data_IF_282635104204
#
_entry.id   IF_282635104204
#
_cell.length_a   1.000
_cell.length_b   1.000
_cell.length_c   1.000
_cell.angle_alpha   90.00
_cell.angle_beta   90.00
_cell.angle_gamma   90.00
#
_symmetry.space_group_name_H-M   'P 1'
#
loop_
_entity.id
_entity.type
_entity.pdbx_description
1 polymer ?
#
# COMPACT_ATOMS: atom_id res chain seq x y z
N UNK A 1 4.73 7.74 32.69
CA UNK A 1 5.19 8.30 31.20
C UNK A 1 4.41 9.15 30.63
N UNK A 2 4.57 10.35 30.35
CA UNK A 2 3.84 11.73 29.50
C UNK A 2 3.54 10.78 27.78
N UNK A 3 2.20 10.69 27.56
CA UNK A 3 1.97 10.53 26.53
C UNK A 3 2.41 11.50 25.34
N UNK A 4 3.67 11.31 24.86
CA UNK A 4 4.41 11.97 23.84
C UNK A 4 3.17 12.20 22.52
N UNK A 5 2.88 13.60 22.42
CA UNK A 5 1.80 14.23 21.02
C UNK A 5 2.42 13.67 20.17
N UNK A 6 1.34 12.61 19.20
CA UNK A 6 2.15 12.79 17.39
C UNK A 6 2.63 14.28 17.47
N UNK A 7 3.28 14.22 16.49
CA UNK A 7 3.78 15.48 15.33
C UNK A 7 2.55 15.23 14.41
N UNK A 8 2.48 16.11 13.57
CA UNK A 8 1.78 16.44 12.92
C UNK A 8 1.37 15.54 11.56
N UNK A 9 2.19 15.15 10.99
CA UNK A 9 2.67 14.40 9.96
C UNK A 9 1.94 12.73 10.45
N UNK A 10 2.95 12.26 11.68
CA UNK A 10 2.65 11.06 12.46
C UNK A 10 1.11 11.06 12.96
N UNK A 11 0.16 11.85 13.52
CA UNK A 11 -0.57 11.83 13.51
C UNK A 11 -1.83 11.23 12.08
N UNK A 12 -1.31 12.62 11.19
CA UNK A 12 -2.47 12.54 9.96
C UNK A 12 -2.23 11.18 9.03
N UNK A 13 -1.20 10.85 9.40
CA UNK A 13 -1.33 9.13 8.96
C UNK A 13 -1.49 8.01 9.77
N UNK A 14 -1.82 8.21 11.35
CA UNK A 14 -2.64 7.60 12.77
C UNK A 14 -3.21 7.41 12.33
N UNK A 15 -4.52 8.65 11.93
CA UNK A 15 -5.99 8.82 11.87
C UNK A 15 -6.26 8.22 10.86
N UNK A 16 -5.63 8.19 9.69
CA UNK A 16 -6.03 7.35 8.13
C UNK A 16 -6.30 6.31 8.66
N UNK A 17 -4.73 5.68 9.33
CA UNK A 17 -5.73 4.42 9.54
C UNK A 17 -6.71 3.87 10.42
N UNK A 18 -6.86 4.58 11.59
CA UNK A 18 -7.79 4.73 12.84
C UNK A 18 -8.99 4.81 11.40
N UNK A 19 -9.46 5.56 11.04
CA UNK A 19 -10.64 5.43 10.09
C UNK A 19 -10.63 4.41 9.09
N UNK A 20 -9.60 3.80 8.76
CA UNK A 20 -9.65 2.56 8.01
C UNK A 20 -10.20 1.37 8.93
N UNK A 21 -9.45 1.19 10.44
CA UNK A 21 -10.05 -0.40 10.84
C UNK A 21 -10.94 0.30 12.38
N UNK A 22 -11.35 1.30 12.23
CA UNK A 22 -12.89 1.34 13.06
C UNK A 22 -13.68 0.18 13.29
N UNK A 23 -13.54 -0.98 14.01
CA UNK A 23 -14.89 -1.58 14.43
C UNK A 23 -14.35 -3.35 13.72
N UNK A 24 -12.78 -2.86 13.48
CA UNK A 24 -11.89 -4.68 13.24
C UNK A 24 -11.64 -5.03 14.13
N UNK A 25 -12.30 -5.90 14.88
CA UNK A 25 -11.55 -6.59 16.08
C UNK A 25 -9.30 -6.89 15.89
N UNK A 26 -9.36 -7.85 14.56
CA UNK A 26 -8.13 -7.77 14.31
C UNK A 26 -7.62 -7.75 12.96
N UNK A 27 -6.19 -6.74 12.58
CA UNK A 27 -5.77 -6.92 11.35
C UNK A 27 -3.89 -7.11 11.34
N UNK A 28 -3.90 -7.15 9.85
CA UNK A 28 -2.51 -7.61 9.84
C UNK A 28 -1.39 -6.47 8.64
N UNK A 29 -0.65 -5.99 9.02
CA UNK A 29 0.17 -5.26 8.47
C UNK A 29 1.26 -5.62 7.77
N UNK A 30 1.34 -5.53 6.34
CA UNK A 30 2.33 -5.82 5.48
C UNK A 30 3.98 -4.47 5.33
N UNK A 31 4.62 -4.59 5.94
CA UNK A 31 5.58 -4.12 5.75
C UNK A 31 7.15 -4.58 5.56
N UNK A 32 7.73 -3.66 4.53
CA UNK A 32 8.74 -4.01 3.74
C UNK A 32 10.43 -2.97 4.35
N UNK A 33 9.79 -2.23 5.76
CA UNK A 33 10.91 -1.46 6.25
C UNK A 33 11.07 -0.16 5.32
N UNK A 34 10.47 0.16 3.87
CA UNK A 34 11.08 1.42 3.51
C UNK A 34 9.59 2.41 4.13
N UNK A 35 9.45 3.67 4.27
CA UNK A 35 8.93 4.83 4.96
C UNK A 35 7.65 4.59 4.79
N UNK A 36 6.86 4.41 3.58
CA UNK A 36 5.31 4.31 3.71
C UNK A 36 4.89 2.47 4.38
N UNK A 37 5.51 1.64 4.23
CA UNK A 37 5.32 0.79 5.24
C UNK A 37 5.70 0.63 6.82
N UNK A 38 6.82 1.18 7.07
CA UNK A 38 7.27 1.95 8.28
C UNK A 38 6.10 2.53 9.25
N UNK A 39 5.67 3.73 8.13
CA UNK A 39 4.72 4.98 8.97
C UNK A 39 3.45 4.38 8.90
N UNK A 40 3.30 3.03 8.40
CA UNK A 40 1.97 2.82 8.61
C UNK A 40 1.68 1.80 9.55
N UNK A 41 2.67 0.63 9.66
CA UNK A 41 3.38 -0.22 10.95
C UNK A 41 3.02 0.60 12.38
N UNK A 42 3.80 2.01 12.21
CA UNK A 42 3.95 2.34 13.83
C UNK A 42 2.29 3.20 13.76
N UNK A 43 1.49 3.88 12.75
CA UNK A 43 0.38 4.44 12.59
C UNK A 43 -0.64 3.15 13.33
N UNK A 44 -0.23 1.96 12.92
CA UNK A 44 -1.81 1.29 12.59
C UNK A 44 -1.41 0.30 14.50
N UNK A 45 -0.21 0.52 15.26
CA UNK A 45 0.13 0.41 16.80
C UNK A 45 -1.00 1.32 17.42
N UNK A 46 -0.25 2.61 16.62
CA UNK A 46 -1.17 3.65 17.38
C UNK A 46 -2.83 3.58 17.29
N UNK A 47 -3.32 3.27 16.11
CA UNK A 47 -4.55 3.54 15.90
C UNK A 47 -5.20 1.59 16.92
N UNK A 48 -4.39 0.79 17.10
CA UNK A 48 -5.00 -0.66 17.09
C UNK A 48 -5.17 0.10 18.72
N UNK A 49 -4.45 0.59 19.89
CA UNK A 49 -5.00 1.16 21.17
C UNK A 49 -6.01 1.77 20.96
N UNK A 50 -6.67 2.62 20.01
CA UNK A 50 -7.55 3.23 20.10
C UNK A 50 -9.01 3.09 19.95
N UNK A 51 -9.17 1.84 19.02
CA UNK A 51 -10.30 0.72 18.51
C UNK A 51 -10.49 0.24 19.26
N UNK A 52 -8.99 -0.66 20.46
CA UNK A 52 -9.14 -1.76 20.85
C UNK A 52 -8.95 -3.10 19.67
N UNK A 53 -8.12 -3.01 18.91
CA UNK A 53 -8.25 -4.04 17.81
C UNK A 53 -6.60 -4.39 17.86
N UNK A 54 -6.55 -5.75 17.85
CA UNK A 54 -5.59 -6.65 17.61
C UNK A 54 -4.66 -6.60 16.43
N UNK A 55 -3.28 -6.14 16.49
CA UNK A 55 -2.64 -5.85 15.63
C UNK A 55 -1.14 -6.73 15.09
N UNK A 56 -1.23 -7.50 14.17
CA UNK A 56 0.02 -8.30 14.06
C UNK A 56 1.00 -7.24 12.74
N UNK A 57 2.47 -6.89 12.95
CA UNK A 57 3.23 -6.61 11.20
C UNK A 57 3.69 -8.04 10.89
N UNK A 58 4.20 -8.40 9.42
CA UNK A 58 4.67 -9.53 8.80
C UNK A 58 5.49 -8.54 7.78
N UNK A 59 6.54 -9.01 7.96
CA UNK A 59 7.72 -8.77 6.81
C UNK A 59 8.02 -9.85 5.94
N UNK A 60 7.69 -9.83 4.85
CA UNK A 60 7.93 -10.43 4.22
C UNK A 60 9.59 -10.59 2.95
N UNK A 61 10.10 -11.87 2.83
CA UNK A 61 11.57 -11.22 2.19
C UNK A 61 11.47 -12.31 1.55
N UNK A 62 11.69 -11.39 0.12
CA UNK A 62 11.41 -11.88 -1.27
C UNK A 62 12.95 -12.46 -1.91
N UNK A 63 14.21 -12.69 -1.16
CA UNK A 63 15.22 -12.99 -1.52
C UNK A 63 16.08 -12.68 -2.67
N UNK A 64 15.28 -11.55 -3.43
CA UNK A 64 15.87 -11.13 -4.50
C UNK A 64 17.02 -9.64 -4.68
N UNK A 65 17.60 -9.96 -3.15
CA UNK A 65 18.70 -8.80 -3.11
C UNK A 65 19.70 -9.52 -1.93
N UNK A 66 20.84 -9.18 -2.13
CA UNK A 66 21.85 -9.75 -1.27
C UNK A 66 21.15 -8.69 -0.06
N UNK A 67 21.35 -9.68 1.28
CA UNK A 67 21.03 -8.45 2.48
C UNK A 67 19.90 -8.12 2.45
N UNK A 68 18.88 -8.72 1.91
CA UNK A 68 17.10 -8.61 2.37
C UNK A 68 17.03 -9.74 3.03
N UNK A 69 17.66 -10.22 3.74
CA UNK A 69 17.41 -11.04 5.22
C UNK A 69 18.06 -10.56 6.23
N UNK A 70 18.94 -9.67 6.35
CA UNK A 70 19.12 -8.51 7.01
C UNK A 70 18.54 -7.08 7.02
N UNK A 71 17.59 -6.67 6.10
CA UNK A 71 16.53 -5.90 6.42
C UNK A 71 15.30 -6.54 6.54
N UNK A 72 15.60 -7.53 6.44
CA UNK A 72 13.88 -8.11 7.62
C UNK A 72 13.88 -8.07 8.92
N UNK A 73 15.13 -8.81 9.12
CA UNK A 73 15.27 -9.04 10.41
C UNK A 73 15.26 -7.56 11.24
N UNK A 74 16.38 -6.09 10.97
CA UNK A 74 16.65 -5.12 11.37
C UNK A 74 14.94 -4.57 11.51
N UNK A 75 14.22 -4.57 10.54
CA UNK A 75 13.06 -3.70 10.55
C UNK A 75 12.21 -4.67 11.64
N UNK A 76 12.14 -6.30 11.81
CA UNK A 76 11.13 -7.12 13.16
C UNK A 76 11.63 -6.48 14.46
N UNK A 77 12.69 -6.35 14.05
CA UNK A 77 13.80 -6.01 15.89
C UNK A 77 13.65 -4.39 16.21
N UNK A 78 13.61 -3.76 15.06
CA UNK A 78 13.19 -1.92 15.40
C UNK A 78 11.70 -2.06 15.53
N UNK A 79 10.20 -2.72 14.88
CA UNK A 79 8.89 -3.08 15.21
C UNK A 79 8.78 -3.89 16.50
N UNK A 80 9.81 -4.60 16.94
CA UNK A 80 9.53 -5.54 18.09
C UNK A 80 10.39 -4.54 19.54
N UNK A 81 10.81 -3.53 19.32
CA UNK A 81 11.69 -2.53 19.99
C UNK A 81 10.28 -1.44 20.43
N UNK A 82 9.70 -1.56 19.38
CA UNK A 82 8.41 -0.76 19.85
C UNK A 82 6.87 -1.07 20.05
N UNK A 83 7.07 -2.57 20.59
CA UNK A 83 6.07 -3.98 21.49
C UNK A 83 5.04 -3.74 20.55
N UNK A 84 5.69 -4.02 18.89
CA UNK A 84 4.98 -4.67 17.93
C UNK A 84 5.29 -5.99 17.98
N UNK A 85 4.04 -6.69 17.32
CA UNK A 85 4.08 -8.14 17.15
C UNK A 85 4.41 -8.11 15.76
N UNK A 86 5.65 -8.58 15.30
CA UNK A 86 6.15 -8.44 14.35
C UNK A 86 7.32 -9.94 13.76
N UNK A 87 6.84 -10.54 12.68
CA UNK A 87 7.25 -11.84 12.48
C UNK A 87 7.86 -11.37 10.89
N UNK A 88 8.87 -11.78 10.14
CA UNK A 88 9.19 -12.37 8.96
C UNK A 88 8.60 -13.83 8.85
N UNK A 89 8.38 -13.30 6.92
CA UNK A 89 8.39 -14.94 6.09
C UNK A 89 8.85 -14.37 4.59
N UNK A 90 10.07 -15.64 4.80
CA UNK A 90 10.54 -15.95 3.68
C UNK A 90 9.86 -16.46 2.62
N UNK A 91 9.87 -16.13 1.38
CA UNK A 91 9.18 -16.35 0.57
C UNK A 91 10.26 -17.00 -1.01
N UNK A 92 10.14 -17.89 -1.84
CA UNK A 92 10.87 -18.21 -2.68
C UNK A 92 10.12 -17.66 -3.93
N UNK A 93 10.37 -16.96 -4.65
CA UNK A 93 10.21 -15.92 -5.73
C UNK A 93 10.66 -17.07 -7.27
N UNK A 94 9.52 -17.58 -7.47
CA UNK A 94 9.99 -17.58 -9.20
C UNK A 94 10.90 -17.02 -9.96
N UNK A 95 11.75 -17.26 -10.56
CA UNK A 95 12.63 -16.46 -11.33
C UNK A 95 12.36 -16.50 -13.09
N UNK A 96 11.40 -17.43 -13.54
CA UNK A 96 10.95 -17.88 -14.61
C UNK A 96 9.49 -18.00 -14.41
N UNK A 97 9.30 -17.43 -14.02
CA UNK A 97 7.83 -16.31 -13.79
C UNK A 97 7.26 -15.84 -15.31
N UNK A 98 6.31 -16.38 -16.25
CA UNK A 98 5.95 -15.53 -17.43
C UNK A 98 5.76 -14.23 -17.20
N UNK A 99 5.41 -13.83 -16.07
CA UNK A 99 4.90 -12.18 -16.13
C UNK A 99 5.76 -11.69 -15.42
N UNK A 100 7.01 -12.08 -15.08
CA UNK A 100 8.71 -11.46 -15.02
C UNK A 100 8.58 -11.69 -13.01
N UNK A 101 10.25 -11.60 -12.86
CA UNK A 101 10.33 -11.69 -11.13
C UNK A 101 9.48 -10.68 -10.23
N UNK A 102 9.44 -9.36 -10.39
CA UNK A 102 8.21 -8.52 -10.20
C UNK A 102 7.04 -8.30 -9.73
N UNK A 103 6.18 -9.49 -10.37
CA UNK A 103 4.98 -9.87 -10.96
C UNK A 103 4.94 -11.30 -9.70
N UNK A 104 6.18 -12.21 -9.75
CA UNK A 104 6.15 -13.40 -8.78
C UNK A 104 6.35 -12.76 -7.38
N UNK A 105 7.11 -11.37 -7.16
CA UNK A 105 7.45 -11.40 -6.08
C UNK A 105 6.02 -10.67 -5.68
N UNK A 106 5.75 -9.81 -6.26
CA UNK A 106 3.96 -9.51 -5.72
C UNK A 106 3.24 -10.74 -5.51
N UNK A 107 2.97 -11.85 -5.84
CA UNK A 107 2.23 -12.86 -6.07
C UNK A 107 2.50 -13.51 -5.15
N UNK A 108 4.01 -13.94 -4.32
CA UNK A 108 4.51 -14.59 -3.41
C UNK A 108 4.12 -13.64 -2.36
N UNK A 109 4.80 -12.67 -2.42
CA UNK A 109 4.25 -11.43 -1.29
C UNK A 109 2.47 -11.43 -0.61
N UNK A 110 2.08 -11.58 -1.61
CA UNK A 110 0.85 -11.88 -1.02
C UNK A 110 0.10 -12.89 -0.49
N UNK A 111 0.41 -13.88 -1.23
CA UNK A 111 0.30 -15.13 -0.11
C UNK A 111 0.69 -15.50 0.78
N UNK A 112 1.95 -15.07 1.03
CA UNK A 112 2.33 -14.73 2.73
C UNK A 112 1.77 -14.14 3.46
N UNK A 113 1.31 -13.37 3.31
CA UNK A 113 0.35 -12.15 3.77
C UNK A 113 -0.96 -12.93 4.31
N UNK A 114 -1.36 -13.56 3.31
CA UNK A 114 -2.74 -14.07 3.40
C UNK A 114 -2.96 -15.10 4.36
N UNK A 115 -1.54 -15.97 4.43
CA UNK A 115 -1.18 -17.25 5.15
C UNK A 115 -1.39 -16.83 6.61
N UNK A 116 -0.74 -15.40 6.76
CA UNK A 116 -0.69 -15.27 8.17
C UNK A 116 -1.90 -14.45 8.73
N UNK A 117 -2.74 -13.65 7.84
CA UNK A 117 -3.83 -13.09 7.93
C UNK A 117 -4.81 -14.16 8.43
N UNK A 118 -4.91 -15.38 7.32
CA UNK A 118 -6.37 -16.18 7.26
C UNK A 118 -7.74 -15.40 6.82
N UNK A 119 -8.44 -14.76 7.66
CA UNK A 119 -9.94 -14.11 7.10
C UNK A 119 -9.41 -12.50 7.96
N UNK A 120 -8.42 -12.15 7.81
CA UNK A 120 -8.35 -10.71 8.60
C UNK A 120 -7.82 -9.79 8.13
N UNK A 121 -7.93 -8.56 7.37
CA UNK A 121 -7.89 -7.54 6.93
C UNK A 121 -6.33 -7.12 7.00
N UNK A 122 -5.62 -7.24 5.32
CA UNK A 122 -4.20 -6.78 5.12
C UNK A 122 -4.17 -5.61 4.88
N UNK A 123 -3.47 -4.78 5.61
CA UNK A 123 -3.43 -3.48 5.47
C UNK A 123 -1.74 -3.23 4.76
N UNK A 124 -1.69 -2.18 3.78
CA UNK A 124 -0.69 -2.59 2.79
C UNK A 124 -0.24 -0.46 2.89
N UNK A 125 0.86 0.01 2.59
CA UNK A 125 1.16 1.46 2.97
C UNK A 125 1.52 2.12 1.53
N UNK A 126 0.63 1.65 0.45
CA UNK A 126 -0.06 2.26 -0.57
C UNK A 126 -0.03 4.32 -0.65
N UNK A 127 0.49 5.00 -1.32
CA UNK A 127 0.15 6.35 -0.68
C UNK A 127 -0.40 6.68 -1.96
N UNK A 128 -0.87 7.83 -1.97
CA UNK A 128 -1.58 8.57 -2.99
C UNK A 128 -0.57 9.29 -4.32
N UNK A 129 1.01 9.17 -3.35
CA UNK A 129 1.74 9.19 -4.91
C UNK A 129 1.74 7.80 -6.09
N UNK A 130 2.02 6.77 -5.12
CA UNK A 130 1.64 5.49 -6.18
C UNK A 130 0.46 5.46 -6.82
N UNK A 131 -0.82 6.38 -5.97
CA UNK A 131 -2.04 5.85 -6.72
C UNK A 131 -1.90 7.08 -7.89
N UNK A 132 -1.09 8.08 -8.20
CA UNK A 132 -1.10 8.94 -9.07
C UNK A 132 -0.35 7.92 -9.99
N UNK A 133 0.96 7.49 -10.02
CA UNK A 133 1.97 6.65 -10.99
C UNK A 133 1.16 5.57 -11.53
N UNK A 134 0.22 4.90 -10.53
CA UNK A 134 -0.84 3.81 -11.19
C UNK A 134 -1.95 4.70 -12.40
N UNK A 135 -2.39 5.56 -11.77
CA UNK A 135 -3.09 6.18 -13.39
C UNK A 135 -2.34 6.27 -14.16
N UNK A 136 -1.07 7.02 -14.36
CA UNK A 136 -0.47 7.23 -15.59
C UNK A 136 0.14 5.80 -15.90
N UNK A 137 0.29 5.22 -15.37
CA UNK A 137 0.57 3.95 -15.81
C UNK A 137 0.08 3.05 -16.39
N UNK A 138 -1.59 2.87 -16.03
CA UNK A 138 -2.79 2.88 -16.95
C UNK A 138 -3.33 3.56 -17.85
N UNK A 139 -2.67 4.48 -17.98
CA UNK A 139 -2.98 5.44 -19.51
C UNK A 139 -2.23 5.15 -20.40
N UNK A 140 -1.17 5.29 -20.38
CA UNK A 140 0.16 4.89 -21.46
C UNK A 140 -0.26 3.23 -21.58
N UNK A 141 -0.82 2.37 -21.07
CA UNK A 141 -1.22 1.08 -21.73
C UNK A 141 -3.02 1.00 -22.59
N UNK A 142 -3.10 2.54 -22.57
CA UNK A 142 -4.55 2.68 -23.17
C UNK A 142 -5.51 1.39 -22.41
N UNK A 143 -5.15 1.65 -21.25
CA UNK A 143 -6.35 0.96 -20.27
C UNK A 143 -8.06 1.61 -20.20
N UNK A 144 -8.99 0.59 -20.12
CA UNK A 144 -10.35 1.05 -19.79
C UNK A 144 -10.18 1.51 -18.46
N UNK A 145 -11.87 2.05 -17.98
CA UNK A 145 -12.18 2.84 -16.96
C UNK A 145 -11.58 1.74 -15.35
N UNK A 146 -12.02 0.82 -15.54
CA UNK A 146 -11.64 0.26 -14.46
C UNK A 146 -9.93 0.18 -14.26
N UNK A 147 -9.12 -0.11 -15.00
CA UNK A 147 -7.61 -0.14 -14.50
C UNK A 147 -7.40 1.51 -13.99
N UNK A 148 -8.31 2.65 -14.45
CA UNK A 148 -7.76 4.08 -14.37
C UNK A 148 -8.47 4.50 -12.95
N UNK A 149 -9.45 3.64 -12.51
CA UNK A 149 -9.86 3.47 -11.20
C UNK A 149 -8.93 3.32 -10.40
N UNK A 150 -7.27 2.47 -10.45
CA UNK A 150 -5.71 2.51 -9.76
C UNK A 150 -6.35 1.40 -8.82
N UNK A 151 -5.61 2.31 -7.97
CA UNK A 151 -5.58 1.36 -6.24
C UNK A 151 -7.08 1.50 -5.97
N UNK A 152 -7.23 0.62 -5.19
CA UNK A 152 -9.01 0.48 -4.71
C UNK A 152 -8.54 0.81 -3.11
N UNK A 153 -9.40 1.55 -2.40
CA UNK A 153 -9.05 1.47 -0.50
C UNK A 153 -9.53 0.01 0.01
N UNK A 154 -10.43 -0.41 -0.56
CA UNK A 154 -10.56 -2.28 0.05
C UNK A 154 -10.26 -2.80 -1.49
N UNK A 155 -9.71 -3.69 -1.40
CA UNK A 155 -9.70 -5.24 -2.61
C UNK A 155 -9.46 -6.59 -2.08
N UNK A 156 -10.44 -7.01 -1.79
CA UNK A 156 -11.24 -8.37 -1.13
C UNK A 156 -10.18 -7.91 0.65
N UNK A 157 -9.25 -8.28 0.79
CA UNK A 157 -8.34 -8.69 2.17
C UNK A 157 -7.69 -7.57 2.51
N UNK A 158 -6.88 -6.82 1.05
CA UNK A 158 -6.29 -5.87 1.21
C UNK A 158 -6.57 -4.50 0.90
N UNK A 159 -6.41 -3.72 2.23
CA UNK A 159 -6.50 -2.45 2.43
C UNK A 159 -5.93 -1.73 2.25
N UNK A 160 -5.89 -0.14 2.13
CA UNK A 160 -4.74 0.54 1.95
C UNK A 160 -5.72 2.02 2.15
N UNK A 161 -5.10 2.01 3.46
CA UNK A 161 -5.33 3.44 4.09
C UNK A 161 -4.70 4.49 3.77
N UNK A 162 -3.64 4.72 3.49
CA UNK A 162 -2.66 5.68 2.87
C UNK A 162 -3.57 6.30 1.94
N UNK A 163 -3.87 6.17 0.70
CA UNK A 163 -4.23 7.03 -0.28
C UNK A 163 -4.37 8.12 -0.64
N UNK A 164 -5.21 8.78 0.57
CA UNK A 164 -4.70 10.15 0.82
C UNK A 164 -3.53 10.67 1.20
N UNK A 165 -2.35 10.41 1.44
CA UNK A 165 -1.73 10.86 2.48
C UNK A 165 -0.59 10.61 1.42
N UNK A 166 0.53 11.58 1.52
CA UNK A 166 1.61 11.89 0.49
C UNK A 166 2.97 10.95 0.80
N UNK A 167 3.43 10.33 -0.01
CA UNK A 167 4.48 9.93 0.60
C UNK A 167 5.59 10.64 1.26
N UNK A 168 5.81 12.45 1.03
CA UNK A 168 6.21 13.04 1.83
C UNK A 168 6.13 13.14 3.29
N UNK A 169 4.49 12.93 3.51
CA UNK A 169 3.99 12.49 5.19
C UNK A 169 4.32 11.32 5.54
N UNK A 170 4.53 10.06 5.11
CA UNK A 170 4.98 9.11 5.59
C UNK A 170 6.70 9.13 5.91
N UNK A 171 7.24 9.88 5.01
CA UNK A 171 8.69 10.26 5.39
C UNK A 171 8.98 10.97 6.49
N UNK A 172 8.42 12.30 6.50
CA UNK A 172 8.15 12.92 7.68
C UNK A 172 7.53 12.65 9.12
N UNK A 173 6.79 11.43 9.04
CA UNK A 173 5.84 10.53 10.06
C UNK A 173 7.07 9.86 10.91
N UNK A 174 7.84 9.31 9.89
CA UNK A 174 8.96 8.59 10.18
C UNK A 174 10.11 8.89 11.12
N UNK A 175 10.22 10.69 10.78
CA UNK A 175 11.10 11.18 11.58
C UNK A 175 10.61 11.42 13.02
N UNK A 176 9.53 12.21 12.96
CA UNK A 176 8.69 12.74 14.27
C UNK A 176 8.19 11.24 14.99
N UNK A 177 8.63 10.19 14.36
CA UNK A 177 8.70 8.55 15.26
C UNK A 177 10.28 8.48 15.86
N UNK A 178 10.95 8.95 15.21
CA UNK A 178 12.02 8.70 15.48
C UNK A 178 12.88 7.62 14.99
N UNK A 179 12.67 6.96 13.54
CA UNK A 179 12.83 5.74 13.44
C UNK A 179 13.42 6.39 11.66
N UNK A 180 14.30 5.69 11.56
CA UNK A 180 14.73 5.43 10.61
C UNK A 180 14.72 4.03 9.41
N UNK A 181 14.08 4.37 8.07
CA UNK A 181 13.68 3.69 7.20
C UNK A 181 14.78 3.32 6.44
N UNK A 182 14.73 1.80 6.04
CA UNK A 182 15.00 1.34 4.88
C UNK A 182 15.09 1.89 3.81
N UNK A 183 16.05 2.18 2.78
CA UNK A 183 15.95 2.82 1.41
C UNK A 183 16.60 1.77 0.45
N UNK A 184 15.09 1.28 0.25
CA UNK A 184 15.87 0.25 -1.14
C UNK A 184 16.37 0.73 -2.29
N UNK A 185 17.43 0.15 -2.82
CA UNK A 185 17.96 1.02 -4.25
C UNK A 185 17.50 0.63 -5.46
N UNK A 186 16.43 -0.60 -5.70
CA UNK A 186 15.38 -0.71 -6.39
C UNK A 186 14.66 0.46 -6.46
N UNK A 187 13.96 1.99 -5.50
CA UNK A 187 13.20 2.05 -6.00
C UNK A 187 13.56 3.56 -6.85
N UNK A 188 15.06 3.66 -7.14
CA UNK A 188 15.70 4.74 -7.84
C UNK A 188 16.02 3.86 -9.86
N UNK A 189 15.96 2.24 -9.71
CA UNK A 189 16.31 1.99 -10.61
C UNK A 189 15.46 2.23 -11.79
N UNK A 190 16.28 2.99 -13.01
CA UNK A 190 15.83 3.37 -13.80
C UNK A 190 15.35 2.24 -15.11
N UNK A 191 15.47 1.26 -14.55
CA UNK A 191 15.33 -0.08 -15.70
C UNK A 191 13.64 -0.09 -14.88
N UNK A 192 13.25 0.11 -14.29
CA UNK A 192 11.78 -0.21 -13.58
C UNK A 192 11.20 1.02 -13.82
N UNK A 193 9.59 1.15 -14.96
CA UNK A 193 8.99 1.66 -15.47
C UNK A 193 8.38 2.86 -14.67
N UNK A 194 8.02 2.19 -13.54
CA UNK A 194 7.32 2.91 -12.30
C UNK A 194 8.46 3.73 -11.37
N UNK A 195 9.77 3.21 -11.14
CA UNK A 195 10.42 4.09 -10.83
C UNK A 195 10.82 5.32 -11.67
N UNK A 196 11.14 5.28 -13.11
CA UNK A 196 10.46 6.14 -14.13
C UNK A 196 9.65 7.48 -13.83
N UNK A 197 8.88 6.51 -14.23
CA UNK A 197 7.23 7.87 -13.87
C UNK A 197 7.20 8.18 -12.41
N UNK A 198 8.36 8.17 -11.54
CA UNK A 198 8.32 8.59 -10.14
C UNK A 198 9.59 9.43 -10.12
N UNK A 199 10.75 9.24 -10.64
CA UNK A 199 11.64 9.83 -10.51
C UNK A 199 12.03 10.79 -12.06
N UNK A 200 11.40 10.53 -13.08
CA UNK A 200 11.77 11.66 -14.32
C UNK A 200 10.21 12.20 -14.70
N UNK A 201 9.01 11.78 -14.65
CA UNK A 201 8.08 12.26 -14.73
C UNK A 201 7.19 12.56 -13.99
N UNK A 202 7.05 12.51 -12.88
CA UNK A 202 5.90 13.31 -12.21
C UNK A 202 6.66 14.62 -11.94
N UNK A 203 7.86 14.45 -11.40
CA UNK A 203 8.71 15.87 -11.65
C UNK A 203 8.40 17.31 -12.36
N UNK A 204 8.53 16.30 -13.40
CA UNK A 204 8.34 17.52 -15.21
C UNK A 204 6.91 17.46 -14.94
N UNK A 205 5.65 16.99 -14.73
CA UNK A 205 4.10 17.02 -14.45
C UNK A 205 4.29 18.16 -13.14
N UNK A 206 4.82 17.74 -12.46
CA UNK A 206 4.59 19.01 -10.97
C UNK A 206 5.08 20.37 -11.40
N UNK A 207 6.31 20.27 -12.37
CA UNK A 207 6.49 21.68 -12.77
C UNK A 207 5.77 22.24 -13.75
N UNK A 208 5.60 21.59 -15.02
CA UNK A 208 4.16 22.02 -15.77
C UNK A 208 3.17 22.70 -15.31
N UNK A 209 2.42 21.54 -14.77
CA UNK A 209 0.91 21.59 -14.43
C UNK A 209 0.55 21.50 -13.18
N UNK A 210 1.44 22.32 -11.90
CA UNK A 210 1.55 22.54 -10.93
C UNK A 210 1.60 21.20 -9.80
N UNK A 211 2.06 21.52 -8.30
CA UNK A 211 2.21 20.81 -7.54
C UNK A 211 0.92 20.05 -7.27
N UNK A 212 -0.15 19.96 -7.56
CA UNK A 212 -1.02 19.44 -7.30
C UNK A 212 -1.36 18.27 -7.76
N UNK A 213 -0.87 18.07 -8.93
CA UNK A 213 -0.78 17.03 -10.38
C UNK A 213 -0.90 15.85 -9.68
N UNK A 214 -0.43 15.06 -9.29
CA UNK A 214 -0.35 13.61 -8.56
C UNK A 214 -2.05 13.90 -7.17
N UNK A 215 -2.33 14.63 -6.53
CA UNK A 215 -3.72 15.03 -5.83
C UNK A 215 -4.89 14.70 -7.41
N UNK A 216 -4.69 15.05 -8.24
CA UNK A 216 -5.90 15.77 -9.77
C UNK A 216 -5.66 14.46 -10.02
N UNK A 217 -4.57 13.59 -9.88
CA UNK A 217 -4.38 11.90 -10.93
C UNK A 217 -5.65 10.95 -9.45
N UNK A 218 -5.11 11.21 -8.95
CA UNK A 218 -5.58 10.41 -7.21
C UNK A 218 -7.14 10.44 -7.53
N UNK A 219 -7.20 11.66 -7.40
CA UNK A 219 -8.99 11.90 -7.71
C UNK A 219 -10.10 11.22 -8.38
N UNK A 220 -9.23 11.49 -9.42
CA UNK A 220 -9.94 10.86 -11.48
C UNK A 220 -9.87 9.31 -10.61
N UNK A 221 -8.90 8.65 -10.21
CA UNK A 221 -9.10 7.32 -9.87
C UNK A 221 -9.86 6.90 -8.80
N UNK A 222 -10.27 8.10 -7.88
CA UNK A 222 -11.71 7.99 -7.10
C UNK A 222 -12.48 7.66 -7.59
N UNK A 223 -13.20 9.10 -8.28
CA UNK A 223 -14.05 8.51 -8.71
C UNK A 223 -14.56 8.00 -10.33
N UNK A 224 -13.43 7.63 -10.63
CA UNK A 224 -13.80 6.57 -12.22
C UNK A 224 -14.00 4.77 -10.52
N UNK A 225 -13.68 4.74 -9.96
CA UNK A 225 -13.54 3.60 -8.84
C UNK A 225 -15.29 3.73 -8.28
N UNK A 226 -15.68 4.91 -8.09
CA UNK A 226 -17.09 4.74 -8.15
C UNK A 226 -17.96 4.94 -8.77
N UNK A 227 -18.00 5.38 -9.93
CA UNK A 227 -18.48 4.58 -11.40
C UNK A 227 -18.85 3.46 -11.64
N UNK A 228 -17.26 2.75 -11.37
CA UNK A 228 -17.15 1.51 -11.64
C UNK A 228 -17.84 0.64 -10.80
N UNK A 229 -18.04 1.01 -9.59
CA UNK A 229 -18.91 0.08 -8.72
C UNK A 229 -20.58 0.30 -8.93
N UNK A 230 -20.75 1.54 -9.39
CA UNK A 230 -22.30 1.78 -9.62
C UNK A 230 -22.76 0.84 -10.90
N UNK A 231 -21.99 0.82 -12.16
CA UNK A 231 -21.95 0.30 -13.41
C UNK A 231 -22.27 -1.62 -13.03
N UNK A 232 -21.41 -1.87 -11.96
CA UNK A 232 -21.11 -3.30 -11.63
C UNK A 232 -22.46 -3.62 -10.86
N UNK A 233 -23.02 -2.86 -10.20
CA UNK A 233 -24.17 -3.42 -9.46
C UNK A 233 -25.49 -3.02 -10.25
N UNK A 234 -25.17 -2.32 -11.08
CA UNK A 234 -26.93 -2.44 -11.56
C UNK A 234 -26.27 -3.43 -13.31
N UNK A 235 -25.18 -3.91 -13.53
CA UNK A 235 -25.10 -5.05 -14.39
C UNK A 235 -25.85 -6.51 -13.80
N UNK A 236 -25.25 -6.15 -12.36
CA UNK A 236 -25.59 -7.34 -11.43
C UNK A 236 -26.97 -7.45 -11.12
N UNK A 237 -28.14 -6.49 -11.43
CA UNK A 237 -28.90 -6.53 -11.14
C UNK A 237 -30.27 -6.90 -12.10
N UNK A 238 -29.13 -6.44 -13.47
CA UNK A 238 -30.51 -6.96 -14.73
C UNK A 238 -30.21 -8.41 -14.97
N UNK A 239 -31.28 -8.76 -14.86
CA UNK A 239 -31.96 -10.21 -14.65
C UNK A 239 -31.62 -10.62 -16.16
N UNK A 240 -30.84 -11.96 -16.43
CA UNK A 240 -30.51 -12.58 -17.46
C UNK A 240 -31.88 -13.18 -18.18
N UNK A 241 -32.80 -12.60 -18.61
CA UNK A 241 -33.80 -12.86 -19.35
C UNK A 241 -33.70 -12.77 -21.08
N UNK A 242 -32.58 -13.57 -21.24
CA UNK A 242 -33.28 -13.87 -22.49
C UNK A 242 -34.24 -15.13 -22.63
N UNK A 243 -35.24 -14.96 -23.67
CA UNK A 243 -36.31 -16.58 -23.70
C UNK A 243 -35.39 -17.13 -24.50
N UNK A 244 -35.93 -18.24 -23.95
CA UNK A 244 -34.92 -19.91 -25.08
C UNK A 244 -35.21 -19.46 -26.63
N UNK A 245 -34.47 -19.31 -27.81
CA UNK A 245 -34.84 -19.60 -29.04
C UNK A 245 -35.31 -20.62 -29.33
N UNK A 246 -36.70 -20.68 -29.83
CA UNK A 246 -37.71 -21.38 -30.17
C UNK A 246 -36.82 -22.04 -32.00
#
# INVERSE_FOLDING_TARGET
>A
MARRELGPAALAVAQAVERMVRGVDRFVVGCSGGPDSLALALASKWASRRCESGVRVVIVDHQLQQGSDEVAERTRDLLARRGMDACVRRVDVDAHDPDGPEAAARTARRAALLDVAGDEPVLLGHTRDDQAEQVLLSLARGSGATSLAGIRPRSGQFWHPLLEVRRAQTVQACREWEVEPWQDPHNGDPRFLRSRVRTELMPVMEEVLGPEVAASLARSATLLAGEDEVVARAVAYTPRTLPPKR
#
